data_IF_819813233047
#
_entry.id   IF_819813233047
#
_cell.length_a   1.000
_cell.length_b   1.000
_cell.length_c   1.000
_cell.angle_alpha   90.00
_cell.angle_beta   90.00
_cell.angle_gamma   90.00
#
_symmetry.space_group_name_H-M   'P 1'
#
loop_
_entity.id
_entity.type
_entity.pdbx_description
1 polymer ?
#
# COMPACT_ATOMS: atom_id res chain seq x y z
N UNK A 1 18.37 -0.55 2.31
CA UNK A 1 18.46 0.89 0.64
C UNK A 1 18.16 1.67 1.19
N UNK A 2 18.32 3.24 0.31
CA UNK A 2 17.91 4.33 1.24
C UNK A 2 16.39 4.71 -0.02
N UNK A 3 15.56 5.00 0.88
CA UNK A 3 14.16 5.94 0.21
C UNK A 3 14.62 7.07 -0.10
N UNK A 4 14.18 6.86 -1.43
CA UNK A 4 15.09 8.61 -2.52
C UNK A 4 13.83 9.25 -3.03
N UNK A 5 13.66 10.58 -3.19
CA UNK A 5 12.26 11.19 -3.96
C UNK A 5 11.56 10.90 -2.87
N UNK A 6 9.79 11.27 -3.21
CA UNK A 6 8.65 11.23 -3.14
C UNK A 6 8.01 11.66 -1.60
N UNK A 7 8.88 12.47 -0.98
CA UNK A 7 9.22 13.20 0.03
C UNK A 7 7.28 13.53 0.38
N UNK A 8 6.68 14.02 -0.63
CA UNK A 8 5.38 14.99 -0.99
C UNK A 8 4.60 13.82 -0.77
N UNK A 9 4.71 12.97 -1.87
CA UNK A 9 3.49 11.49 -1.42
C UNK A 9 3.50 10.90 0.36
N UNK A 10 5.35 11.01 0.72
CA UNK A 10 5.08 10.33 1.53
C UNK A 10 4.05 11.26 2.65
N UNK A 11 4.61 12.30 2.86
CA UNK A 11 3.81 13.57 3.57
C UNK A 11 2.18 12.94 3.90
N UNK A 12 1.72 13.34 2.50
CA UNK A 12 0.34 12.90 2.11
C UNK A 12 -0.15 11.94 3.15
N UNK A 13 0.40 10.55 2.63
CA UNK A 13 -0.19 9.10 3.33
C UNK A 13 0.06 9.32 4.70
N UNK A 14 1.37 10.16 5.13
CA UNK A 14 1.43 10.11 6.87
C UNK A 14 0.54 11.31 7.68
N UNK A 15 0.00 12.34 7.07
CA UNK A 15 -0.87 12.72 7.41
C UNK A 15 -2.49 12.14 7.68
N UNK A 16 -2.55 11.19 6.60
CA UNK A 16 -3.77 10.50 6.84
C UNK A 16 -3.83 10.09 7.49
N UNK A 17 -2.71 9.03 8.16
CA UNK A 17 -2.60 7.98 9.05
C UNK A 17 -2.53 8.49 10.16
N UNK A 18 -2.16 9.85 10.57
CA UNK A 18 -2.57 10.28 11.79
C UNK A 18 -3.45 11.30 12.35
N UNK A 19 -4.48 11.10 11.45
CA UNK A 19 -6.04 11.68 11.35
C UNK A 19 -7.06 10.68 12.27
N UNK A 20 -7.31 11.68 13.05
CA UNK A 20 -8.27 10.53 13.85
C UNK A 20 -9.86 10.10 12.73
N UNK A 21 -9.65 10.33 11.69
CA UNK A 21 -11.37 10.34 11.10
C UNK A 21 -10.83 8.62 10.35
N UNK A 22 -11.95 8.09 9.75
CA UNK A 22 -11.78 7.04 8.97
C UNK A 22 -11.51 7.58 7.17
N UNK A 23 -10.36 7.34 6.74
CA UNK A 23 -9.35 8.11 5.84
C UNK A 23 -9.37 6.86 4.86
N UNK A 24 -9.31 7.40 3.47
CA UNK A 24 -8.81 6.35 2.37
C UNK A 24 -8.18 6.72 1.52
N UNK A 25 -7.00 6.11 0.99
CA UNK A 25 -6.28 6.35 -0.34
C UNK A 25 -6.58 5.10 -1.18
N UNK A 26 -5.96 6.06 -2.49
CA UNK A 26 -6.45 5.63 -3.75
C UNK A 26 -4.60 5.56 -4.06
N UNK A 27 -3.83 4.42 -4.20
CA UNK A 27 -2.37 4.62 -4.84
C UNK A 27 -2.54 4.21 -6.21
N UNK A 28 -2.39 5.03 -7.35
CA UNK A 28 -2.15 4.34 -8.96
C UNK A 28 -1.00 5.17 -9.41
N UNK A 29 -0.67 4.65 -10.37
CA UNK A 29 0.13 4.93 -11.57
C UNK A 29 1.05 3.80 -12.74
N UNK A 30 2.24 3.89 -12.87
CA UNK A 30 2.53 3.23 -13.93
C UNK A 30 3.46 1.75 -13.27
N UNK A 31 3.60 1.01 -13.64
CA UNK A 31 4.38 -0.26 -13.13
C UNK A 31 5.80 -0.13 -12.83
N UNK A 32 6.28 -0.79 -11.86
CA UNK A 32 7.72 -0.48 -11.05
C UNK A 32 7.72 0.89 -10.78
N UNK A 33 7.03 1.81 -10.29
CA UNK A 33 7.18 2.95 -9.65
C UNK A 33 7.48 3.14 -8.49
N UNK A 34 7.33 1.89 -8.09
CA UNK A 34 7.66 1.55 -6.11
C UNK A 34 6.27 2.30 -5.42
N UNK A 35 5.25 1.86 -6.21
CA UNK A 35 3.73 2.50 -5.02
C UNK A 35 4.03 1.36 -3.48
N UNK A 36 4.43 0.10 -4.00
CA UNK A 36 4.12 -0.67 -2.19
C UNK A 36 5.33 -0.21 -1.72
N UNK A 37 6.23 -0.11 -2.33
CA UNK A 37 7.77 0.68 -1.33
C UNK A 37 7.01 2.07 -1.08
N UNK A 38 6.74 2.92 -1.31
CA UNK A 38 6.14 4.02 -0.90
C UNK A 38 4.95 3.63 0.91
N UNK A 39 4.32 2.87 0.01
CA UNK A 39 3.73 2.29 1.28
C UNK A 39 4.49 1.92 2.72
N UNK A 40 4.99 1.10 2.20
CA UNK A 40 6.03 0.69 2.98
C UNK A 40 6.52 1.43 3.88
N UNK A 41 6.69 2.33 3.46
CA UNK A 41 8.12 3.60 4.13
C UNK A 41 6.98 4.26 4.47
N UNK A 42 6.21 4.60 4.44
CA UNK A 42 5.12 5.77 5.07
C UNK A 42 4.67 4.77 6.37
N UNK A 43 4.54 3.56 6.20
CA UNK A 43 4.17 2.58 7.47
C UNK A 43 5.29 2.14 8.70
N UNK A 44 6.21 3.21 8.31
CA UNK A 44 7.80 2.38 9.38
C UNK A 44 7.66 2.72 10.54
N UNK A 45 7.10 4.09 10.37
CA UNK A 45 7.30 4.78 11.59
C UNK A 45 5.83 5.15 12.38
N UNK A 46 4.19 4.09 11.88
CA UNK A 46 3.28 3.70 12.78
C UNK A 46 3.31 2.82 13.29
N UNK A 47 3.29 2.68 14.66
CA UNK A 47 3.03 1.89 16.23
C UNK A 47 1.51 1.50 16.45
N UNK A 48 0.86 0.70 14.84
CA UNK A 48 -0.23 -0.25 14.85
C UNK A 48 -0.53 -1.44 14.22
N UNK A 49 -1.70 -2.18 14.63
CA UNK A 49 -1.42 -3.68 13.81
C UNK A 49 -1.69 -3.21 12.14
N UNK A 50 -0.91 -3.18 11.53
CA UNK A 50 -1.07 -3.24 9.87
C UNK A 50 -1.68 -4.83 9.12
N UNK A 51 -2.56 -4.84 8.29
CA UNK A 51 -2.72 -6.06 7.57
C UNK A 51 -2.77 -5.73 6.36
N UNK A 52 -1.51 -6.49 5.51
CA UNK A 52 -0.96 -6.04 4.37
C UNK A 52 -1.41 -7.58 3.46
N UNK A 53 -2.39 -7.34 2.58
CA UNK A 53 -3.53 -8.37 1.68
C UNK A 53 -3.21 -7.65 -0.02
N UNK A 54 -2.67 -8.88 -1.01
CA UNK A 54 -2.39 -9.15 -2.13
C UNK A 54 -3.16 -9.34 -2.93
N UNK A 55 -4.34 -9.28 -3.25
CA UNK A 55 -4.95 -9.58 -4.56
C UNK A 55 -3.78 -10.47 -5.64
N UNK A 56 -3.75 -11.60 -5.91
CA UNK A 56 -3.18 -12.11 -6.97
C UNK A 56 -4.66 -12.79 -7.69
N UNK A 57 -4.97 -12.47 -9.20
CA UNK A 57 -5.90 -12.93 -9.85
C UNK A 57 -5.16 -14.39 -9.72
N UNK A 58 -6.05 -15.03 -8.92
CA UNK A 58 -5.77 -16.27 -9.32
C UNK A 58 -6.77 -17.02 -10.48
N UNK A 59 -6.13 -17.62 -11.17
CA UNK A 59 -6.47 -18.74 -12.63
C UNK A 59 -6.79 -19.93 -11.53
N UNK A 60 -7.77 -20.09 -11.03
CA UNK A 60 -8.68 -20.87 -10.45
C UNK A 60 -9.92 -21.18 -10.87
N UNK A 61 -10.08 -21.79 -12.46
CA UNK A 61 -10.65 -22.43 -12.77
C UNK A 61 -10.74 -23.46 -11.97
N UNK A 62 -11.93 -23.80 -11.31
CA UNK A 62 -12.12 -25.17 -10.31
C UNK A 62 -12.69 -25.94 -11.44
N UNK A 63 -12.24 -26.92 -12.01
CA UNK A 63 -12.52 -27.54 -12.94
C UNK A 63 -13.58 -28.40 -11.66
N UNK A 64 -14.51 -28.44 -11.07
CA UNK A 64 -15.86 -29.01 -10.55
C UNK A 64 -16.40 -29.99 -12.13
N UNK A 65 -15.77 -31.07 -12.10
CA UNK A 65 -16.45 -31.94 -13.00
C UNK A 65 -15.85 -33.69 -12.38
N UNK A 66 -16.58 -34.32 -12.25
CA UNK A 66 -17.49 -35.37 -12.05
C UNK A 66 -17.32 -36.02 -10.53
#
# INVERSE_FOLDING_TARGET
MRFIGRQHELAVIRQKLASNRAESLLVYGRRRVGKSELIKEALKDVDATIIHYVCRKSSFVQKCAG
#
